data_IF_696054982192
#
_entry.id   IF_696054982192
#
_cell.length_a   1.000
_cell.length_b   1.000
_cell.length_c   1.000
_cell.angle_alpha   90.00
_cell.angle_beta   90.00
_cell.angle_gamma   90.00
#
_symmetry.space_group_name_H-M   'P 1'
#
loop_
_entity.id
_entity.type
_entity.pdbx_description
1 polymer ?
#
# COMPACT_ATOMS: atom_id res chain seq x y z
N UNK A 1 -19.27 2.90 21.22
CA UNK A 1 -18.02 2.73 20.68
C UNK A 1 -18.09 2.42 19.32
N UNK A 2 -18.23 3.11 18.16
CA UNK A 2 -18.01 2.27 16.79
C UNK A 2 -16.39 1.72 16.71
N UNK A 3 -16.14 0.07 16.40
CA UNK A 3 -14.78 -0.61 16.61
C UNK A 3 -14.35 0.59 15.35
N UNK A 4 -13.05 1.56 15.38
CA UNK A 4 -12.57 1.58 14.24
C UNK A 4 -11.23 0.50 13.34
N UNK A 5 -11.17 -0.35 13.89
CA UNK A 5 -10.05 -1.26 13.72
C UNK A 5 -10.24 -2.40 12.38
N UNK A 6 -9.84 -2.11 11.45
CA UNK A 6 -9.40 -3.24 10.69
C UNK A 6 -10.57 -4.49 10.55
N UNK A 7 -11.74 -4.77 9.78
CA UNK A 7 -12.23 -5.89 9.68
C UNK A 7 -11.12 -7.26 9.67
N UNK A 8 -11.42 -8.49 10.71
CA UNK A 8 -10.70 -9.15 10.56
C UNK A 8 -11.68 -10.51 9.95
N UNK A 9 -11.06 -11.32 9.10
CA UNK A 9 -12.00 -12.39 9.10
C UNK A 9 -11.64 -13.54 9.10
N UNK A 10 -12.58 -14.38 9.47
CA UNK A 10 -12.55 -15.50 9.66
C UNK A 10 -10.84 -16.26 9.53
N UNK A 11 -10.43 -17.50 9.66
CA UNK A 11 -9.71 -18.34 9.23
C UNK A 11 -9.72 -18.82 8.38
N UNK A 12 -10.89 -19.57 8.06
CA UNK A 12 -10.93 -19.78 6.36
C UNK A 12 -11.33 -18.80 5.47
N UNK A 13 -11.59 -17.48 5.72
CA UNK A 13 -11.19 -16.45 4.67
C UNK A 13 -10.45 -15.90 4.52
N UNK A 14 -9.54 -16.13 5.31
CA UNK A 14 -7.88 -15.29 5.29
C UNK A 14 -7.41 -16.03 3.89
N UNK A 15 -7.14 -14.96 3.43
CA UNK A 15 -5.74 -15.54 1.90
C UNK A 15 -5.12 -16.10 2.18
N UNK A 16 -5.04 -17.38 1.54
CA UNK A 16 -4.16 -18.23 1.71
C UNK A 16 -3.02 -19.20 0.48
N UNK A 17 -3.33 -17.95 -0.67
CA UNK A 17 -2.71 -18.47 -1.90
C UNK A 17 -3.70 -19.12 -2.78
N UNK A 18 -4.82 -19.66 -2.25
CA UNK A 18 -5.17 -20.01 -3.29
C UNK A 18 -7.06 -19.52 -3.37
N UNK A 19 -7.54 -18.38 -2.55
CA UNK A 19 -8.75 -17.68 -2.78
C UNK A 19 -8.58 -16.55 -2.79
N UNK A 20 -7.80 -16.06 -3.59
CA UNK A 20 -7.47 -15.13 -4.14
C UNK A 20 -8.48 -14.12 -4.74
N UNK A 21 -9.48 -14.58 -5.69
CA UNK A 21 -10.58 -13.49 -6.16
C UNK A 21 -11.83 -13.47 -4.66
N UNK A 22 -12.05 -14.30 -4.25
CA UNK A 22 -12.99 -14.71 -3.06
C UNK A 22 -12.30 -13.06 -2.58
N UNK A 23 -11.01 -13.34 -1.98
CA UNK A 23 -10.76 -12.66 -0.54
C UNK A 23 -10.62 -11.17 -1.13
N UNK A 24 -9.88 -11.12 -2.39
CA UNK A 24 -9.67 -9.92 -3.03
C UNK A 24 -10.87 -9.15 -3.12
N UNK A 25 -12.54 -9.46 -3.42
CA UNK A 25 -13.56 -8.77 -3.25
C UNK A 25 -13.97 -8.26 -1.82
N UNK A 26 -13.91 -9.52 -0.82
CA UNK A 26 -14.04 -8.84 0.71
C UNK A 26 -12.74 -7.55 1.12
N UNK A 27 -11.78 -7.63 0.59
CA UNK A 27 -10.92 -6.62 0.96
C UNK A 27 -11.28 -5.34 0.32
N UNK A 28 -11.90 -5.59 -0.79
CA UNK A 28 -12.48 -4.54 -1.68
C UNK A 28 -13.29 -3.73 -1.37
N UNK A 29 -14.51 -4.51 -1.09
CA UNK A 29 -15.83 -4.03 0.24
C UNK A 29 -15.44 -3.18 1.53
N UNK A 30 -14.78 -3.82 2.43
CA UNK A 30 -14.33 -3.45 3.46
C UNK A 30 -13.41 -1.94 3.26
N UNK A 31 -12.44 -1.91 2.30
CA UNK A 31 -12.26 -0.69 2.17
C UNK A 31 -13.08 0.40 1.69
N UNK A 32 -14.06 -0.07 0.81
CA UNK A 32 -14.44 0.94 0.08
C UNK A 32 -16.09 1.24 1.44
N UNK A 33 -16.66 0.45 1.80
CA UNK A 33 -17.43 1.32 3.43
C UNK A 33 -16.95 1.92 4.40
N UNK A 34 -15.07 1.79 4.24
CA UNK A 34 -14.63 2.98 4.93
C UNK A 34 -14.26 4.20 4.20
N UNK A 35 -14.26 4.37 3.09
CA UNK A 35 -13.53 4.79 1.93
C UNK A 35 -12.22 4.72 1.90
N UNK A 36 -11.94 3.81 2.28
CA UNK A 36 -10.10 3.54 1.88
C UNK A 36 -9.32 3.11 0.51
N UNK A 37 -10.44 2.99 -0.61
CA UNK A 37 -10.26 2.46 -1.51
C UNK A 37 -8.95 3.32 -2.37
N UNK A 38 -8.54 4.92 -2.03
CA UNK A 38 -8.10 5.66 -2.56
C UNK A 38 -6.51 5.25 -2.22
N UNK A 39 -6.33 5.02 -0.91
CA UNK A 39 -5.19 4.81 -0.08
C UNK A 39 -4.95 2.95 -0.81
N UNK A 40 -5.47 2.27 -0.84
CA UNK A 40 -5.47 0.53 -1.03
C UNK A 40 -4.94 1.28 -2.87
N UNK A 41 -5.52 1.91 -3.87
CA UNK A 41 -5.07 1.96 -4.88
C UNK A 41 -3.79 2.88 -4.98
N UNK A 42 -3.76 3.54 -3.85
CA UNK A 42 -2.57 4.25 -3.96
C UNK A 42 -3.38 5.83 -5.00
N UNK A 43 -4.42 6.10 -5.19
CA UNK A 43 -5.11 7.40 -5.69
C UNK A 43 -4.49 8.83 -4.67
N UNK A 44 -4.99 8.26 -3.41
CA UNK A 44 -4.64 9.35 -2.52
C UNK A 44 -2.74 9.44 -2.22
N UNK A 45 -2.47 10.24 -2.92
CA UNK A 45 -0.70 10.08 -2.42
C UNK A 45 -0.18 10.90 -1.19
N UNK A 46 0.68 10.62 -0.71
CA UNK A 46 1.21 11.07 0.55
C UNK A 46 1.14 12.53 0.73
N UNK A 47 0.41 13.77 1.87
CA UNK A 47 1.15 15.39 1.80
C UNK A 47 2.13 15.32 2.07
N UNK A 48 2.53 14.83 2.83
CA UNK A 48 3.87 14.68 3.27
C UNK A 48 5.32 14.92 2.17
N UNK A 49 5.33 14.22 1.48
CA UNK A 49 6.34 14.14 0.46
C UNK A 49 6.80 15.37 -0.35
N UNK A 50 7.48 16.42 0.34
CA UNK A 50 7.65 17.76 -0.32
C UNK A 50 9.01 16.85 -1.08
N UNK A 51 8.95 16.45 -2.21
CA UNK A 51 10.28 16.70 -2.87
C UNK A 51 10.58 17.69 -3.09
N UNK A 52 12.11 17.80 -2.27
CA UNK A 52 12.89 18.73 -2.10
C UNK A 52 13.42 18.42 -4.02
N UNK A 53 12.95 19.28 -4.88
CA UNK A 53 13.37 19.15 -6.76
C UNK A 53 14.43 20.40 -6.53
N UNK A 54 15.56 19.55 -5.93
CA UNK A 54 17.11 20.38 -6.29
C UNK A 54 16.88 20.51 -7.84
N UNK A 55 16.37 21.89 -8.25
CA UNK A 55 16.82 22.09 -9.46
C UNK A 55 18.39 22.97 -9.19
N UNK A 56 19.23 22.16 -10.11
CA UNK A 56 20.47 23.02 -10.80
C UNK A 56 20.32 24.12 -11.41
N UNK A 57 19.94 25.45 -11.33
CA UNK A 57 20.05 26.19 -11.98
C UNK A 57 20.90 26.89 -11.11
N UNK A 58 22.81 26.79 -12.11
CA UNK A 58 23.82 27.18 -11.83
C UNK A 58 23.77 28.80 -12.23
N UNK A 59 24.33 29.32 -10.91
CA UNK A 59 24.94 30.79 -11.37
C UNK A 59 26.19 30.57 -10.70
N UNK A 60 26.80 31.43 -11.43
CA UNK A 60 28.56 31.76 -11.40
C UNK A 60 28.80 32.58 -10.55
N UNK A 61 29.23 32.48 -9.59
CA UNK A 61 30.20 33.91 -9.06
C UNK A 61 31.77 33.44 -7.83
N UNK A 62 32.46 33.65 -8.86
CA UNK A 62 33.66 33.75 -8.23
C UNK A 62 34.01 33.84 -6.71
N UNK A 63 34.83 32.70 -6.54
CA UNK A 63 35.78 32.87 -5.03
C UNK A 63 37.06 33.56 -5.12
N UNK A 64 36.67 35.00 -4.10
CA UNK A 64 38.38 35.41 -3.98
C UNK A 64 38.89 34.60 -2.45
N UNK A 65 39.94 34.56 -2.91
CA UNK A 65 40.36 33.92 -1.42
C UNK A 65 41.39 35.01 -0.93
N UNK A 66 41.22 34.95 0.60
CA UNK A 66 42.22 35.75 1.05
C UNK A 66 42.35 35.19 2.69
N UNK A 67 43.43 35.05 3.50
CA UNK A 67 43.83 34.31 4.48
C UNK A 67 44.43 35.76 5.41
N UNK A 68 43.85 35.47 7.04
CA UNK A 68 44.64 35.95 7.79
C UNK A 68 44.54 35.27 9.17
N UNK A 69 45.34 34.61 9.87
CA UNK A 69 45.64 34.12 11.48
C UNK A 69 45.56 35.11 12.68
N UNK A 70 44.96 34.41 13.16
CA UNK A 70 45.29 34.59 14.47
C UNK A 70 43.95 35.30 15.99
N UNK A 71 44.00 34.76 16.97
CA UNK A 71 43.94 34.69 18.33
C UNK A 71 42.77 35.54 18.92
N UNK A 72 42.58 34.70 20.30
CA UNK A 72 41.82 35.07 21.41
C UNK A 72 40.25 35.42 21.26
N UNK A 73 39.82 34.17 22.39
CA UNK A 73 39.20 34.42 23.63
C UNK A 73 37.28 34.49 23.36
N UNK A 74 36.71 33.65 24.30
CA UNK A 74 35.00 33.57 24.22
C UNK A 74 34.40 34.71 24.85
N UNK A 75 33.73 35.77 24.56
CA UNK A 75 32.04 36.19 25.58
C UNK A 75 31.30 36.10 24.28
N UNK A 76 30.08 35.75 24.33
CA UNK A 76 28.60 36.23 24.22
C UNK A 76 27.60 35.29 23.94
N UNK A 77 26.87 35.19 24.56
CA UNK A 77 25.31 35.15 24.15
C UNK A 77 25.15 33.92 24.04
N UNK A 78 24.40 32.93 24.85
CA UNK A 78 23.29 31.94 24.67
C UNK A 78 22.31 32.52 23.99
N UNK A 79 22.33 31.96 22.24
CA UNK A 79 21.16 32.47 21.75
C UNK A 79 19.71 31.33 22.41
N UNK A 80 18.81 31.91 22.92
CA UNK A 80 17.39 31.75 23.30
C UNK A 80 16.63 31.02 22.36
N UNK A 81 16.67 29.97 22.73
CA UNK A 81 15.95 28.84 21.86
C UNK A 81 14.28 28.84 22.32
N UNK A 82 14.20 29.72 21.05
CA UNK A 82 12.44 30.20 21.20
C UNK A 82 11.93 29.04 20.90
N UNK A 83 11.32 28.34 21.96
CA UNK A 83 9.98 27.49 21.86
C UNK A 83 9.14 27.57 20.93
N UNK A 84 9.02 27.49 19.39
CA UNK A 84 7.65 27.54 19.07
C UNK A 84 6.65 26.28 19.78
N UNK A 85 5.55 27.11 20.36
CA UNK A 85 4.81 25.80 20.90
C UNK A 85 4.25 25.27 19.87
N UNK A 86 4.05 23.80 20.18
CA UNK A 86 3.01 22.95 19.11
C UNK A 86 1.89 23.79 19.17
N UNK A 87 1.44 24.33 17.52
CA UNK A 87 0.40 24.64 17.01
C UNK A 87 -1.02 23.61 17.24
N UNK A 88 -2.00 24.02 18.14
CA UNK A 88 -2.82 23.33 18.36
C UNK A 88 -3.40 23.04 17.04
N UNK A 89 -3.26 21.57 16.94
CA UNK A 89 -3.91 20.99 15.54
C UNK A 89 -5.45 20.62 15.90
N UNK A 90 -6.06 21.30 14.74
CA UNK A 90 -7.68 21.20 14.72
C UNK A 90 -7.95 19.42 14.96
N UNK A 91 -8.66 19.52 15.66
CA UNK A 91 -9.00 18.47 15.47
C UNK A 91 -10.19 17.98 14.85
N UNK A 92 -10.50 18.76 13.62
CA UNK A 92 -11.64 18.72 12.44
C UNK A 92 -11.40 17.27 11.76
N UNK A 93 -11.87 15.78 12.30
CA UNK A 93 -11.87 14.43 11.56
C UNK A 93 -12.40 14.66 10.16
N UNK A 94 -11.24 14.93 9.39
CA UNK A 94 -11.69 14.64 7.92
C UNK A 94 -12.24 13.74 7.24
N UNK A 95 -13.55 13.24 6.66
CA UNK A 95 -14.00 12.10 6.31
C UNK A 95 -12.95 11.36 5.99
N UNK A 96 -13.13 9.96 5.50
CA UNK A 96 -12.21 9.06 5.03
C UNK A 96 -12.31 9.46 3.36
N UNK A 97 -13.08 9.46 2.75
CA UNK A 97 -13.36 10.10 1.38
C UNK A 97 -12.62 11.33 0.92
N UNK A 98 -11.98 11.66 1.60
CA UNK A 98 -11.11 13.48 1.36
C UNK A 98 -9.94 13.66 0.35
N UNK A 99 -9.81 13.45 -0.70
CA UNK A 99 -8.53 13.32 -1.09
C UNK A 99 -7.73 14.09 -0.82
N UNK A 100 -7.57 15.08 -0.10
CA UNK A 100 -6.53 15.81 0.28
C UNK A 100 -5.98 15.44 1.94
N UNK A 101 -6.16 14.86 2.36
CA UNK A 101 -5.71 14.38 4.07
C UNK A 101 -4.61 15.23 4.44
N UNK A 102 -4.38 15.56 5.44
CA UNK A 102 -3.98 15.97 6.06
C UNK A 102 -2.58 14.86 6.10
N UNK A 103 -0.96 15.13 6.38
CA UNK A 103 0.34 14.17 6.63
C UNK A 103 0.03 13.03 7.89
N UNK A 104 -0.62 13.55 9.05
CA UNK A 104 -0.80 12.69 9.93
C UNK A 104 -2.39 11.75 9.29
N UNK A 105 -3.26 12.33 8.83
CA UNK A 105 -4.13 11.86 8.86
C UNK A 105 -3.98 10.40 7.56
N UNK A 106 -3.42 10.58 6.79
CA UNK A 106 -2.82 9.89 5.12
C UNK A 106 -1.81 8.93 6.42
N UNK A 107 -1.09 9.09 7.17
CA UNK A 107 -0.36 8.26 7.47
C UNK A 107 -1.47 7.21 8.27
N UNK A 108 -2.07 7.76 9.38
CA UNK A 108 -3.20 6.90 9.79
C UNK A 108 -4.01 5.62 9.14
N UNK A 109 -4.53 6.29 8.45
CA UNK A 109 -5.38 5.59 6.83
C UNK A 109 -4.63 4.87 6.33
N UNK A 110 -3.66 5.00 5.63
CA UNK A 110 -2.83 4.08 5.35
C UNK A 110 -2.28 2.57 6.05
N UNK A 111 -1.82 3.82 7.49
CA UNK A 111 -1.76 2.42 8.52
C UNK A 111 -3.05 1.34 8.53
N UNK A 112 -4.33 1.71 8.89
CA UNK A 112 -5.34 0.91 9.03
C UNK A 112 -5.68 0.25 7.28
N UNK A 113 -5.96 1.03 6.42
CA UNK A 113 -5.74 0.40 5.15
C UNK A 113 -4.33 -1.20 5.24
N UNK A 114 -3.28 -0.85 5.96
CA UNK A 114 -2.11 -1.85 5.59
C UNK A 114 -2.77 -3.24 6.80
N UNK A 115 -3.45 -2.44 8.14
CA UNK A 115 -3.81 -3.51 8.58
C UNK A 115 -5.26 -4.32 7.86
N UNK A 116 -5.85 -4.00 7.49
CA UNK A 116 -7.01 -4.53 6.67
C UNK A 116 -6.40 -5.58 5.83
N UNK A 117 -5.18 -5.46 4.87
CA UNK A 117 -4.20 -6.60 4.21
C UNK A 117 -4.29 -7.19 5.15
N UNK A 118 -2.51 -6.83 5.77
CA UNK A 118 -1.61 -8.11 6.59
C UNK A 118 -2.46 -8.79 7.68
N UNK A 119 -3.69 -8.45 8.32
CA UNK A 119 -4.48 -9.21 9.15
C UNK A 119 -5.14 -10.46 8.89
N UNK A 120 -5.51 -10.21 7.23
CA UNK A 120 -6.58 -11.28 6.54
C UNK A 120 -5.67 -11.91 5.68
N UNK A 121 -4.19 -12.10 5.72
CA UNK A 121 -3.13 -12.57 4.69
C UNK A 121 -2.78 -14.23 5.78
N UNK A 122 -2.69 -15.07 5.48
CA UNK A 122 -2.13 -16.24 6.27
C UNK A 122 -0.50 -15.92 5.58
N UNK A 123 0.63 -16.20 6.28
CA UNK A 123 1.80 -15.82 5.99
C UNK A 123 2.32 -14.93 4.89
N UNK A 124 1.86 -13.84 5.00
CA UNK A 124 2.46 -13.36 4.09
C UNK A 124 3.48 -12.78 3.41
N UNK A 125 4.80 -13.33 3.89
CA UNK A 125 6.28 -13.21 3.58
C UNK A 125 6.53 -14.51 2.84
N UNK A 126 5.50 -15.32 2.99
CA UNK A 126 5.77 -17.03 2.44
C UNK A 126 5.18 -16.99 1.05
N UNK A 127 3.68 -15.87 0.48
CA UNK A 127 3.18 -15.53 -0.15
C UNK A 127 3.90 -14.16 -1.32
N UNK A 128 5.06 -13.71 -0.63
CA UNK A 128 6.01 -12.97 -1.66
C UNK A 128 5.77 -11.68 -1.50
N UNK A 129 5.10 -11.32 -0.70
CA UNK A 129 4.12 -10.32 -0.44
C UNK A 129 4.97 -8.94 0.12
N UNK A 130 5.22 -7.82 -0.48
CA UNK A 130 6.27 -6.73 -0.06
C UNK A 130 5.16 -5.75 0.99
N UNK A 131 5.13 -6.29 1.98
CA UNK A 131 3.96 -5.42 3.44
C UNK A 131 5.40 -4.60 3.62
N UNK A 132 6.24 -4.10 3.45
CA UNK A 132 6.91 -2.55 3.52
C UNK A 132 6.49 -1.57 2.56
N UNK A 133 6.34 -0.59 3.61
CA UNK A 133 6.00 0.74 2.63
C UNK A 133 4.51 1.27 2.75
N UNK A 134 4.26 1.74 2.02
CA UNK A 134 2.90 1.62 1.53
C UNK A 134 1.46 0.96 1.61
N UNK A 135 0.18 0.81 1.92
CA UNK A 135 -0.57 -0.11 1.41
C UNK A 135 -0.58 -0.44 0.06
N UNK A 136 -0.90 0.52 -1.28
CA UNK A 136 -0.68 0.51 -2.17
C UNK A 136 0.87 -0.02 -2.95
N UNK A 137 1.46 0.04 -2.49
CA UNK A 137 2.79 -1.25 -2.27
C UNK A 137 2.58 -2.72 -2.21
N UNK A 138 1.77 -2.67 -1.24
CA UNK A 138 1.66 -4.01 -1.00
C UNK A 138 0.31 -4.62 -1.98
N UNK A 139 -0.84 -3.98 -1.93
CA UNK A 139 -1.87 -4.06 -2.87
C UNK A 139 -1.45 -4.45 -4.44
N UNK A 140 -0.71 -3.50 -4.73
CA UNK A 140 0.00 -3.31 -6.29
C UNK A 140 0.80 -5.22 -6.18
N UNK A 141 1.32 -5.44 -5.24
CA UNK A 141 2.40 -6.56 -5.12
C UNK A 141 1.68 -7.29 -5.36
N UNK A 142 0.40 -7.68 -4.69
CA UNK A 142 -0.50 -8.74 -4.51
C UNK A 142 -1.31 -9.27 -5.94
N UNK A 143 -1.69 -7.86 -6.40
CA UNK A 143 -2.65 -7.98 -7.73
C UNK A 143 -1.58 -8.35 -8.92
N UNK A 144 0.00 -7.89 -8.76
CA UNK A 144 0.62 -8.21 -10.00
C UNK A 144 0.91 -9.58 -10.15
N UNK A 145 1.43 -10.31 -8.46
CA UNK A 145 1.26 -11.70 -8.84
C UNK A 145 0.24 -12.81 -8.82
N UNK A 146 -0.83 -12.24 -8.20
CA UNK A 146 -2.03 -13.47 -8.32
C UNK A 146 -3.10 -13.21 -9.05
N UNK A 147 -3.53 -11.80 -9.90
CA UNK A 147 -4.29 -11.91 -11.15
C UNK A 147 -3.76 -12.51 -12.53
N UNK A 148 -2.22 -12.65 -12.52
CA UNK A 148 -1.77 -13.54 -13.60
C UNK A 148 -1.56 -14.69 -13.36
N UNK A 149 -1.34 -15.40 -12.02
CA UNK A 149 -1.45 -16.70 -12.10
C UNK A 149 -3.07 -17.28 -11.99
N UNK A 150 -3.77 -16.47 -11.70
CA UNK A 150 -5.48 -17.02 -11.80
C UNK A 150 -5.68 -17.08 -13.35
N UNK A 151 -5.71 -15.69 -13.77
CA UNK A 151 -5.62 -15.73 -15.48
C UNK A 151 -4.78 -17.04 -16.40
N UNK A 152 -3.83 -17.53 -15.63
CA UNK A 152 -3.00 -18.38 -16.47
C UNK A 152 -3.63 -19.61 -15.75
N UNK A 153 -3.76 -19.88 -14.81
CA UNK A 153 -4.72 -21.19 -14.37
C UNK A 153 -6.19 -21.63 -14.88
N UNK A 154 -7.04 -19.73 -15.29
CA UNK A 154 -8.21 -20.13 -15.74
C UNK A 154 -7.79 -20.95 -17.25
N UNK A 155 -6.26 -20.53 -18.16
CA UNK A 155 -6.15 -20.71 -19.70
C UNK A 155 -5.50 -22.06 -19.65
N UNK A 156 -5.34 -22.92 -18.24
CA UNK A 156 -4.85 -23.96 -18.28
C UNK A 156 -6.05 -24.38 -18.16
N UNK A 157 -7.01 -24.74 -17.46
CA UNK A 157 -8.16 -25.01 -17.29
C UNK A 157 -8.99 -25.14 -18.66
N UNK A 158 -8.49 -24.07 -19.32
CA UNK A 158 -9.84 -24.10 -20.78
C UNK A 158 -9.00 -24.45 -21.46
N UNK A 159 -7.54 -24.93 -21.67
CA UNK A 159 -6.65 -25.80 -22.69
C UNK A 159 -7.60 -27.43 -21.94
N UNK A 160 -7.27 -27.53 -20.61
CA UNK A 160 -7.68 -29.19 -20.64
C UNK A 160 -9.48 -29.17 -21.29
N UNK A 161 -10.11 -28.87 -20.23
CA UNK A 161 -11.48 -28.54 -21.17
C UNK A 161 -11.81 -28.89 -22.42
N UNK A 162 -11.08 -28.22 -23.18
CA UNK A 162 -10.78 -28.52 -25.18
C UNK A 162 -10.14 -29.70 -25.09
N UNK A 163 -9.36 -30.19 -24.53
CA UNK A 163 -8.42 -31.19 -24.73
C UNK A 163 -9.47 -32.69 -24.28
N UNK A 164 -10.36 -32.43 -24.01
CA UNK A 164 -11.08 -33.30 -23.35
C UNK A 164 -12.28 -33.31 -24.41
N UNK A 165 -11.87 -33.79 -25.65
CA UNK A 165 -13.18 -34.14 -26.77
C UNK A 165 -13.51 -35.72 -26.52
N UNK A 166 -14.95 -35.86 -26.62
CA UNK A 166 -15.88 -36.72 -26.95
C UNK A 166 -15.15 -37.74 -28.15
N UNK A 167 -15.06 -38.94 -28.20
CA UNK A 167 -14.91 -39.72 -29.76
C UNK A 167 -15.68 -40.78 -29.80
N UNK A 168 -16.40 -40.76 -31.15
CA UNK A 168 -17.09 -41.90 -30.73
C UNK A 168 -16.53 -43.37 -30.84
N UNK A 169 -17.39 -43.69 -29.96
CA UNK A 169 -16.63 -44.98 -29.01
C UNK A 169 -16.01 -44.93 -27.35
N UNK A 170 -16.03 -43.90 -27.20
CA UNK A 170 -15.90 -43.20 -25.79
C UNK A 170 -17.25 -43.52 -24.83
N UNK A 171 -16.62 -43.99 -23.31
CA UNK A 171 -17.66 -44.64 -22.04
C UNK A 171 -18.16 -43.49 -21.92
N UNK A 172 -19.61 -42.40 -22.29
CA UNK A 172 -20.35 -41.49 -21.80
C UNK A 172 -20.24 -40.95 -20.45
N UNK A 173 -20.42 -42.09 -19.61
CA UNK A 173 -20.14 -42.19 -18.10
C UNK A 173 -18.91 -41.62 -17.17
N UNK A 174 -17.85 -42.48 -18.11
CA UNK A 174 -16.53 -42.19 -17.81
C UNK A 174 -15.75 -40.73 -18.62
N UNK A 175 -16.76 -40.86 -19.54
CA UNK A 175 -16.05 -39.02 -20.03
C UNK A 175 -16.41 -37.74 -19.37
N UNK A 176 -18.00 -37.96 -19.06
CA UNK A 176 -18.39 -37.12 -18.09
C UNK A 176 -17.95 -36.58 -16.52
N UNK A 177 -17.09 -37.81 -16.23
CA UNK A 177 -16.79 -38.15 -14.70
C UNK A 177 -14.99 -37.46 -14.97
N UNK A 178 -14.62 -37.03 -16.04
CA UNK A 178 -13.20 -36.33 -16.62
C UNK A 178 -13.87 -34.95 -16.71
N UNK A 179 -14.84 -34.20 -16.89
CA UNK A 179 -15.02 -33.11 -16.49
C UNK A 179 -15.35 -32.41 -15.51
#
# INVERSE_FOLDING_TARGET
>A
MSNNSPQIFSDHDKFDGTNWIAWKNMITIAAEVHGAMGYLTGTISNPGTIILHLTPTGTTTTATTTAATSTMSPTSTTPAITLTSPTTQSTVDTPWYSTIPSPSEWKAQNAWSKGLIIYNIRNPVGLGINIMGTVAGAWSSLTSIYDKTTELALLYAQDELQGLRYHDGDNFPNHIAQL
#
